data_IF_376468886080
#
_entry.id   IF_376468886080
#
_cell.length_a   1.000
_cell.length_b   1.000
_cell.length_c   1.000
_cell.angle_alpha   90.00
_cell.angle_beta   90.00
_cell.angle_gamma   90.00
#
_symmetry.space_group_name_H-M   'P 1'
#
loop_
_entity.id
_entity.type
_entity.pdbx_description
1 polymer ?
#
# COMPACT_ATOMS: atom_id res chain seq x y z
N UNK A 1 13.12 3.02 4.35
CA UNK A 1 12.84 4.08 5.02
C UNK A 1 13.20 2.80 6.30
N UNK A 2 13.05 3.22 7.80
CA UNK A 2 13.72 2.94 9.12
C UNK A 2 15.45 3.04 8.71
N UNK A 3 15.86 3.91 8.72
CA UNK A 3 17.06 4.22 9.08
C UNK A 3 18.21 4.41 10.43
N UNK A 4 17.03 4.57 11.59
CA UNK A 4 17.40 4.13 13.18
C UNK A 4 16.26 3.55 14.11
N UNK A 5 16.17 2.62 14.19
CA UNK A 5 15.53 1.73 14.92
C UNK A 5 14.42 2.44 15.50
N UNK A 6 13.06 2.60 14.74
CA UNK A 6 12.44 3.32 15.47
C UNK A 6 11.25 2.23 16.19
N UNK A 7 10.54 1.76 17.23
CA UNK A 7 10.20 1.20 17.27
C UNK A 7 9.02 0.39 16.95
N UNK A 8 8.54 0.93 15.56
CA UNK A 8 7.68 0.27 14.99
C UNK A 8 7.93 -0.48 13.80
N UNK A 9 9.45 -0.54 13.27
CA UNK A 9 10.29 -1.21 12.07
C UNK A 9 10.73 -2.84 12.81
N UNK A 10 10.18 -2.69 14.41
CA UNK A 10 10.99 -4.24 15.48
C UNK A 10 9.40 -5.42 14.88
N UNK A 11 8.05 -4.36 14.99
CA UNK A 11 7.26 -5.22 15.31
C UNK A 11 6.09 -5.36 14.15
N UNK A 12 6.31 -4.90 12.76
CA UNK A 12 6.15 -5.05 11.67
C UNK A 12 6.77 -5.15 10.74
N UNK A 13 6.02 -6.06 9.38
CA UNK A 13 6.86 -6.01 8.25
C UNK A 13 7.59 -4.88 7.28
N UNK A 14 8.70 -4.48 7.17
CA UNK A 14 9.00 -3.74 6.20
C UNK A 14 9.20 -4.00 5.16
N UNK A 15 8.81 -3.03 4.27
CA UNK A 15 8.78 -3.02 2.68
C UNK A 15 10.46 -2.83 2.46
N UNK A 16 10.92 -3.84 2.08
CA UNK A 16 12.59 -3.36 1.41
C UNK A 16 12.63 -3.69 -0.20
N UNK A 17 12.63 -2.16 -0.92
CA UNK A 17 12.31 -1.67 -2.10
C UNK A 17 14.04 -2.47 -3.20
N UNK A 18 15.07 -2.64 -2.10
CA UNK A 18 16.22 -3.42 -2.79
C UNK A 18 16.25 -4.79 -2.92
N UNK A 19 15.23 -5.24 -2.03
CA UNK A 19 14.64 -6.79 -3.14
C UNK A 19 13.91 -7.28 -4.25
N UNK A 20 13.32 -6.06 -4.52
CA UNK A 20 12.42 -6.21 -5.44
C UNK A 20 12.51 -5.74 -6.86
N UNK A 21 12.87 -6.60 -7.78
CA UNK A 21 13.47 -6.39 -9.28
C UNK A 21 11.80 -5.31 -10.10
N UNK A 22 11.02 -5.28 -9.43
CA UNK A 22 9.68 -4.46 -9.76
C UNK A 22 9.34 -3.16 -9.35
N UNK A 23 10.36 -3.29 -8.27
CA UNK A 23 10.18 -1.77 -7.71
C UNK A 23 10.32 -0.69 -8.38
N UNK A 24 9.45 0.39 -8.44
CA UNK A 24 10.17 1.60 -8.84
C UNK A 24 9.34 3.23 -8.10
N UNK A 25 10.26 4.42 -8.15
CA UNK A 25 9.59 4.96 -7.18
C UNK A 25 9.20 6.14 -8.02
N UNK A 26 8.01 6.31 -8.16
CA UNK A 26 7.25 7.58 -8.88
C UNK A 26 7.42 8.84 -8.03
N UNK A 27 8.30 9.04 -8.64
CA UNK A 27 9.57 10.80 -8.61
C UNK A 27 7.84 11.73 -8.74
N UNK A 28 7.08 11.77 -9.24
CA UNK A 28 6.34 13.12 -9.93
C UNK A 28 5.50 13.03 -9.14
N UNK A 29 4.96 12.58 -7.99
CA UNK A 29 3.86 12.69 -6.78
C UNK A 29 4.46 13.29 -5.65
N UNK A 30 6.11 13.27 -5.18
CA UNK A 30 6.48 13.94 -4.00
C UNK A 30 5.91 12.56 -3.06
N UNK A 31 6.07 13.34 -1.97
CA UNK A 31 5.65 12.60 -1.06
C UNK A 31 4.02 13.11 -0.33
N UNK A 32 3.10 11.68 0.02
CA UNK A 32 2.41 12.09 0.29
C UNK A 32 2.11 11.82 1.69
N UNK A 33 0.98 12.49 2.53
CA UNK A 33 0.17 12.76 3.46
C UNK A 33 -0.97 12.14 4.13
N UNK A 34 -1.29 11.11 4.74
CA UNK A 34 -2.43 10.33 5.12
C UNK A 34 -2.38 10.60 6.50
N UNK A 35 -3.90 11.35 6.81
CA UNK A 35 -3.92 11.61 8.13
C UNK A 35 -5.10 10.75 8.11
N UNK A 36 -5.27 9.59 9.37
CA UNK A 36 -6.32 8.96 9.24
C UNK A 36 -6.43 8.95 11.26
N UNK A 37 -7.27 9.05 12.35
CA UNK A 37 -7.48 9.75 13.01
C UNK A 37 -6.98 9.99 14.19
N UNK A 38 -5.74 9.63 14.39
CA UNK A 38 -4.44 10.16 15.21
C UNK A 38 -2.88 9.96 14.39
N UNK A 39 -3.29 8.83 13.38
CA UNK A 39 -1.71 8.30 12.70
C UNK A 39 -1.75 8.96 11.35
N UNK A 40 -0.59 9.23 11.75
CA UNK A 40 0.12 9.56 10.04
C UNK A 40 0.99 9.69 9.54
N UNK A 41 0.63 9.59 8.45
CA UNK A 41 1.23 7.63 7.65
C UNK A 41 2.03 9.01 6.58
N UNK A 42 3.30 8.99 6.64
CA UNK A 42 4.46 10.23 5.69
C UNK A 42 5.21 9.21 4.66
N UNK A 43 5.25 9.26 3.25
CA UNK A 43 6.28 8.67 2.60
C UNK A 43 5.86 8.93 0.92
N UNK A 44 6.89 8.64 0.17
CA UNK A 44 7.08 8.93 -1.37
C UNK A 44 5.79 7.82 -1.63
N UNK A 45 5.46 8.08 -2.83
CA UNK A 45 4.75 7.14 -3.72
C UNK A 45 5.68 6.19 -4.33
N UNK A 46 5.18 5.44 -4.39
CA UNK A 46 6.05 4.03 -5.28
C UNK A 46 5.06 3.26 -6.13
N UNK A 47 5.67 2.62 -6.89
CA UNK A 47 4.98 0.90 -7.19
C UNK A 47 6.04 0.20 -7.16
N UNK A 48 4.74 -1.15 -7.28
CA UNK A 48 5.52 -2.82 -7.12
C UNK A 48 4.13 -3.22 -7.81
N UNK A 49 4.62 -4.59 -7.72
CA UNK A 49 3.87 -6.05 -8.35
C UNK A 49 3.02 -6.53 -6.96
N UNK A 50 1.57 -6.34 -6.55
CA UNK A 50 0.82 -6.60 -5.44
C UNK A 50 0.47 -7.83 -5.84
N UNK A 51 0.77 -8.50 -4.92
CA UNK A 51 0.08 -10.01 -4.75
C UNK A 51 -1.24 -9.98 -4.10
N UNK A 52 -2.63 -10.33 -4.59
CA UNK A 52 -3.62 -10.85 -3.39
C UNK A 52 -4.16 -11.73 -3.83
N UNK A 53 -4.65 -12.71 -2.91
CA UNK A 53 -5.55 -14.00 -3.29
C UNK A 53 -4.81 -14.55 -4.70
N UNK A 54 -3.57 -14.97 -4.78
CA UNK A 54 -3.04 -15.16 -5.82
C UNK A 54 -2.84 -14.80 -7.76
N UNK A 55 -3.41 -13.56 -7.21
CA UNK A 55 -3.28 -12.86 -8.76
C UNK A 55 -2.44 -11.73 -8.18
N UNK A 56 -1.84 -11.46 -9.51
CA UNK A 56 -0.19 -10.44 -9.51
C UNK A 56 -1.03 -8.97 -10.38
N UNK A 57 -0.95 -8.08 -9.77
CA UNK A 57 -1.00 -6.96 -10.16
C UNK A 57 0.41 -5.86 -10.25
N UNK A 58 0.48 -6.04 -11.66
CA UNK A 58 2.04 -5.41 -11.81
C UNK A 58 1.32 -3.39 -11.75
N UNK A 59 2.82 -3.16 -11.38
CA UNK A 59 2.62 -0.97 -11.43
C UNK A 59 1.58 -1.05 -10.43
N UNK A 60 0.83 -1.75 -8.97
CA UNK A 60 0.69 -1.20 -8.08
C UNK A 60 1.01 -0.36 -7.57
N UNK A 61 0.37 0.81 -7.10
CA UNK A 61 0.84 2.56 -6.72
C UNK A 61 0.51 2.10 -5.11
N UNK A 62 1.75 2.45 -4.26
CA UNK A 62 1.44 2.74 -2.75
C UNK A 62 2.68 3.54 -2.91
N UNK A 63 2.59 3.65 -0.77
CA UNK A 63 2.81 4.95 -0.09
C UNK A 63 3.72 4.00 0.65
N UNK A 64 5.00 3.10 1.03
CA UNK A 64 5.92 2.74 2.13
C UNK A 64 5.99 3.57 2.78
N UNK A 65 5.39 3.47 4.11
CA UNK A 65 5.27 4.80 5.22
C UNK A 65 5.55 4.01 6.33
N UNK A 66 5.69 5.05 7.52
CA UNK A 66 5.65 4.54 8.94
C UNK A 66 4.34 5.07 9.14
N UNK A 67 4.27 4.85 10.83
CA UNK A 67 3.04 5.15 11.74
C UNK A 67 2.07 4.40 12.21
N UNK A 68 1.56 2.80 12.16
CA UNK A 68 0.63 1.96 12.41
C UNK A 68 1.43 1.54 13.81
N UNK A 69 1.92 1.74 14.79
CA UNK A 69 2.51 1.31 15.50
C UNK A 69 1.61 0.69 16.91
N UNK A 70 0.31 0.98 16.64
CA UNK A 70 -0.36 0.29 17.86
C UNK A 70 -1.42 -0.50 17.03
N UNK A 71 -1.24 -0.91 15.48
CA UNK A 71 -2.44 -1.52 14.65
C UNK A 71 -1.65 -2.55 14.91
N UNK A 72 -2.67 -3.86 15.09
CA UNK A 72 -2.44 -5.55 14.22
C UNK A 72 -2.04 -5.75 13.67
N UNK A 73 -1.75 -4.85 12.66
CA UNK A 73 -1.57 -4.85 10.92
C UNK A 73 -0.53 -3.74 10.28
N UNK A 74 0.07 -4.86 9.47
CA UNK A 74 1.78 -3.56 8.93
C UNK A 74 1.22 -2.78 7.92
N UNK A 75 -0.34 -2.27 7.70
CA UNK A 75 -0.53 -1.31 6.54
C UNK A 75 -2.14 -1.55 6.24
N UNK A 76 -2.77 -0.91 5.12
CA UNK A 76 -4.23 -0.60 5.01
C UNK A 76 -4.20 -0.83 3.49
N UNK A 77 -5.13 -1.50 2.81
CA UNK A 77 -5.43 -1.73 1.50
C UNK A 77 -6.52 -1.50 1.22
N UNK A 78 -6.86 0.12 0.56
CA UNK A 78 -7.59 0.85 0.29
C UNK A 78 -9.02 0.11 -0.85
N UNK A 79 -9.60 -0.45 -0.94
CA UNK A 79 -10.90 -1.08 -1.66
C UNK A 79 -11.95 -0.05 -2.39
N UNK A 80 -11.90 1.28 -2.48
CA UNK A 80 -12.44 2.56 -2.69
C UNK A 80 -12.33 2.60 -4.02
N UNK A 81 -12.91 3.77 -4.52
CA UNK A 81 -12.70 4.28 -5.95
C UNK A 81 -11.61 5.16 -5.86
N UNK A 82 -10.70 5.89 -7.27
CA UNK A 82 -10.15 6.59 -7.15
C UNK A 82 -10.61 7.84 -6.81
N UNK A 83 -11.45 8.46 -6.31
CA UNK A 83 -12.04 9.64 -6.31
C UNK A 83 -11.51 9.55 -4.70
N UNK A 84 -11.50 8.57 -3.78
CA UNK A 84 -10.96 8.05 -2.55
C UNK A 84 -9.86 8.44 -2.32
N UNK A 85 -8.86 8.41 -3.45
CA UNK A 85 -7.00 8.70 -2.92
C UNK A 85 -7.09 9.51 -2.86
N UNK A 86 -5.67 9.57 -1.92
CA UNK A 86 -4.53 11.06 -1.98
C UNK A 86 -3.66 10.26 -2.45
N UNK A 87 -3.45 10.67 -3.91
CA UNK A 87 -2.25 10.14 -4.66
C UNK A 87 -2.92 9.14 -5.90
N UNK A 88 -1.70 8.78 -6.88
CA UNK A 88 -2.07 8.15 -7.90
C UNK A 88 -2.29 6.51 -7.33
N UNK A 89 -4.15 6.23 -7.26
CA UNK A 89 -4.06 5.06 -7.61
C UNK A 89 -4.75 4.38 -9.05
N UNK A 90 -3.57 4.04 -9.27
CA UNK A 90 -3.51 3.71 -10.68
C UNK A 90 -3.18 2.24 -10.67
N UNK A 91 -4.34 1.79 -10.09
CA UNK A 91 -3.97 0.26 -10.41
C UNK A 91 -5.97 0.11 -10.90
N UNK A 92 -5.41 0.13 -12.19
CA UNK A 92 -6.47 -0.29 -13.19
C UNK A 92 -6.59 -1.89 -13.23
N UNK A 93 -7.22 -2.72 -12.48
CA UNK A 93 -7.05 -4.54 -12.61
C UNK A 93 -7.48 -4.43 -14.20
N UNK A 94 -6.09 -4.93 -15.00
CA UNK A 94 -6.14 -5.05 -16.43
C UNK A 94 -7.73 -5.69 -16.69
N UNK A 95 -8.65 -6.13 -17.51
CA UNK A 95 -9.79 -6.37 -17.26
C UNK A 95 -10.16 -7.60 -17.47
N UNK A 96 -9.23 -8.27 -17.37
CA UNK A 96 -8.82 -10.07 -17.12
C UNK A 96 -8.61 -10.48 -16.55
N UNK A 97 -8.47 -10.07 -15.13
CA UNK A 97 -7.82 -10.68 -14.21
C UNK A 97 -8.76 -11.26 -13.09
N UNK A 98 -10.33 -10.76 -13.26
CA UNK A 98 -10.95 -11.09 -12.31
C UNK A 98 -12.41 -11.21 -13.51
N UNK A 99 -13.14 -12.66 -13.05
CA UNK A 99 -14.13 -13.11 -14.22
C UNK A 99 -15.60 -11.69 -13.88
N UNK A 100 -15.73 -11.45 -12.37
CA UNK A 100 -16.62 -10.11 -12.18
C UNK A 100 -16.12 -9.17 -11.79
N UNK A 101 -16.45 -8.00 -11.22
CA UNK A 101 -15.56 -6.87 -11.07
C UNK A 101 -16.61 -6.74 -10.05
N UNK A 102 -16.44 -7.61 -8.98
CA UNK A 102 -17.06 -7.70 -7.44
C UNK A 102 -16.20 -8.12 -6.63
N UNK A 103 -16.14 -7.39 -5.65
CA UNK A 103 -15.76 -8.39 -3.87
C UNK A 103 -16.48 -8.77 -3.16
N UNK A 104 -16.87 -9.48 -1.94
CA UNK A 104 -17.36 -9.78 -0.81
C UNK A 104 -16.60 -10.15 0.64
N UNK A 105 -16.97 -9.47 0.96
CA UNK A 105 -16.20 -9.52 2.60
C UNK A 105 -17.24 -10.45 3.62
N UNK A 106 -16.99 -11.46 3.84
CA UNK A 106 -17.39 -12.42 5.29
C UNK A 106 -16.70 -12.16 6.38
N UNK A 107 -17.12 -11.67 7.55
CA UNK A 107 -16.45 -11.60 8.85
C UNK A 107 -17.38 -11.76 9.49
N UNK A 108 -16.82 -12.83 10.33
CA UNK A 108 -17.16 -13.51 11.55
C UNK A 108 -17.00 -12.86 13.10
N UNK A 109 -17.98 -13.00 13.49
CA UNK A 109 -18.20 -12.13 14.70
C UNK A 109 -17.61 -13.08 15.93
#
# INVERSE_FOLDING_TARGET
MCKSTPYYCKYHDVFRANLSDTYHLEKQYGNISLSYAEIKVYGPVAKDTLTVGGIRIPDFAFVPANGFYQAPVDGILGLSFQEGSQGPSRATPNNNLIREPTFSLYIKK
#
